data_IF_567919731265
#
_entry.id   IF_567919731265
#
_cell.length_a   1.000
_cell.length_b   1.000
_cell.length_c   1.000
_cell.angle_alpha   90.00
_cell.angle_beta   90.00
_cell.angle_gamma   90.00
#
_symmetry.space_group_name_H-M   'P 1'
#
loop_
_entity.id
_entity.type
_entity.pdbx_description
1 polymer ?
#
# COMPACT_ATOMS: atom_id res chain seq x y z
N UNK A 1 22.71 1.37 9.91
CA UNK A 1 22.25 1.21 9.22
C UNK A 1 20.58 1.92 8.72
N UNK A 2 20.50 3.04 7.60
CA UNK A 2 19.61 4.00 7.90
C UNK A 2 18.30 2.84 7.68
N UNK A 3 17.16 2.73 8.34
CA UNK A 3 15.59 2.71 8.10
C UNK A 3 15.24 3.30 7.10
N UNK A 4 15.10 2.34 5.88
CA UNK A 4 14.43 3.08 4.67
C UNK A 4 12.91 3.72 5.40
N UNK A 5 12.82 4.93 5.03
CA UNK A 5 11.68 5.25 5.12
C UNK A 5 10.81 4.64 5.03
N UNK A 6 9.64 3.66 5.60
CA UNK A 6 8.53 3.13 5.31
C UNK A 6 7.80 4.38 4.22
N UNK A 7 8.00 4.42 3.55
CA UNK A 7 6.56 5.37 2.75
C UNK A 7 5.35 4.10 3.08
N UNK A 8 3.95 4.98 3.61
CA UNK A 8 2.67 4.06 4.16
C UNK A 8 2.55 4.02 2.55
N UNK A 9 2.01 2.31 2.52
CA UNK A 9 1.03 1.36 1.44
C UNK A 9 0.31 2.21 1.32
N UNK A 10 -1.00 2.69 1.66
CA UNK A 10 -1.82 3.59 1.72
C UNK A 10 -1.80 5.09 0.80
N UNK A 11 -0.75 5.44 1.54
CA UNK A 11 -0.71 6.83 0.37
C UNK A 11 0.02 6.55 -1.06
N UNK A 12 0.94 4.79 -1.13
CA UNK A 12 1.55 4.51 -2.74
C UNK A 12 0.44 4.53 -3.31
N UNK A 13 -0.44 3.73 -3.04
CA UNK A 13 -1.63 2.96 -3.18
C UNK A 13 -2.83 4.46 -3.50
N UNK A 14 -3.31 5.49 -2.62
CA UNK A 14 -3.87 6.52 -2.98
C UNK A 14 -3.12 7.61 -4.21
N UNK A 15 -1.71 7.45 -4.77
CA UNK A 15 -1.35 8.32 -5.28
C UNK A 15 -1.53 7.44 -6.65
N UNK A 16 -1.80 6.38 -6.82
CA UNK A 16 -1.99 4.85 -7.91
C UNK A 16 -3.05 5.27 -8.08
N UNK A 17 -4.42 5.09 -7.72
CA UNK A 17 -5.57 5.31 -8.09
C UNK A 17 -5.86 6.82 -8.69
N UNK A 18 -5.04 8.38 -7.71
CA UNK A 18 -5.04 9.22 -8.19
C UNK A 18 -4.42 9.42 -9.31
N UNK A 19 -3.29 8.99 -9.70
CA UNK A 19 -2.68 8.85 -11.22
C UNK A 19 -3.81 7.83 -12.35
N UNK A 20 -4.31 6.77 -11.59
CA UNK A 20 -5.36 6.36 -12.59
C UNK A 20 -6.74 7.24 -13.41
N UNK A 21 -7.19 7.56 -12.25
CA UNK A 21 -7.63 8.68 -12.43
C UNK A 21 -7.91 9.83 -13.33
N UNK A 22 -6.52 10.34 -13.33
CA UNK A 22 -5.72 10.98 -14.31
C UNK A 22 -5.35 10.66 -15.28
N UNK A 23 -5.65 9.42 -15.95
CA UNK A 23 -5.55 9.07 -17.17
C UNK A 23 -4.48 9.00 -17.02
N UNK A 24 -3.22 8.35 -16.51
CA UNK A 24 -1.86 7.50 -16.24
C UNK A 24 -2.12 6.05 -16.72
N UNK A 25 -1.07 6.24 -18.11
CA UNK A 25 -1.23 4.78 -19.01
C UNK A 25 -0.30 4.07 -19.08
N UNK A 26 0.95 4.56 -18.59
CA UNK A 26 2.18 4.26 -18.19
C UNK A 26 2.56 3.89 -16.47
N UNK A 27 3.32 2.72 -16.73
CA UNK A 27 3.90 1.99 -14.96
C UNK A 27 5.27 3.28 -14.36
N UNK A 28 5.57 4.15 -15.54
CA UNK A 28 6.40 5.17 -15.22
C UNK A 28 5.76 6.49 -15.00
N UNK A 29 4.12 6.62 -15.14
CA UNK A 29 3.36 7.56 -15.01
C UNK A 29 3.13 8.03 -13.52
N UNK A 30 2.98 7.07 -13.07
CA UNK A 30 2.77 7.24 -11.17
C UNK A 30 4.01 7.54 -10.56
N UNK A 31 5.21 7.89 -11.28
CA UNK A 31 6.49 8.54 -10.67
C UNK A 31 6.51 10.15 -10.99
N UNK A 32 5.86 10.53 -12.24
CA UNK A 32 5.71 11.81 -12.61
C UNK A 32 4.70 12.61 -12.11
N UNK A 33 3.66 11.49 -11.86
CA UNK A 33 2.42 12.47 -11.19
C UNK A 33 2.46 12.26 -9.63
N UNK A 34 3.33 11.15 -8.87
CA UNK A 34 4.02 11.48 -7.41
C UNK A 34 4.60 12.47 -7.40
N UNK A 35 5.79 13.06 -8.32
CA UNK A 35 6.88 13.88 -8.13
C UNK A 35 5.98 15.47 -8.04
N UNK A 36 4.74 15.29 -8.93
CA UNK A 36 4.34 16.65 -9.18
C UNK A 36 3.03 17.02 -8.20
N UNK A 37 2.66 15.88 -7.74
CA UNK A 37 1.47 16.05 -6.88
C UNK A 37 2.03 15.78 -5.19
N UNK A 38 2.89 15.64 -5.01
CA UNK A 38 3.78 15.24 -3.82
C UNK A 38 3.24 16.06 -2.34
N UNK A 39 4.14 17.77 -3.06
CA UNK A 39 3.85 18.29 -1.90
C UNK A 39 2.33 18.71 -1.32
N UNK A 40 1.77 18.90 -2.48
CA UNK A 40 0.19 18.89 -1.79
C UNK A 40 -0.35 17.95 -0.96
N UNK A 41 -0.58 16.81 -1.94
CA UNK A 41 -0.88 15.21 -1.17
C UNK A 41 0.11 15.48 0.37
N UNK A 42 1.09 15.64 0.61
CA UNK A 42 1.61 15.39 1.89
C UNK A 42 0.96 16.91 2.93
N UNK A 43 0.64 17.29 2.47
CA UNK A 43 -0.18 18.72 2.92
C UNK A 43 -1.36 18.41 3.47
N UNK A 44 -2.35 17.66 2.41
CA UNK A 44 -3.52 17.34 2.83
C UNK A 44 -3.46 16.17 3.11
N UNK A 45 -3.05 15.65 3.96
CA UNK A 45 -3.33 14.06 4.47
C UNK A 45 -2.51 14.27 5.64
N UNK A 46 -1.59 15.61 5.90
CA UNK A 46 -0.56 16.47 6.97
C UNK A 46 0.31 14.92 7.48
N UNK A 47 0.62 14.31 6.42
CA UNK A 47 1.85 13.83 6.52
C UNK A 47 3.51 13.76 5.87
N UNK A 48 4.01 13.62 6.95
CA UNK A 48 5.95 13.83 6.98
C UNK A 48 6.15 12.89 5.45
N UNK A 49 5.80 13.31 4.41
CA UNK A 49 6.91 12.32 3.58
C UNK A 49 8.19 13.24 3.37
N UNK A 50 9.63 12.60 3.14
CA UNK A 50 10.50 12.96 2.61
C UNK A 50 10.95 13.17 1.56
N UNK A 51 10.39 12.25 0.80
CA UNK A 51 10.77 12.26 -0.86
C UNK A 51 9.08 11.58 -1.44
N UNK A 52 9.16 11.84 -2.48
CA UNK A 52 8.38 11.57 -3.60
C UNK A 52 8.80 9.24 -3.62
N UNK A 53 7.68 9.28 -3.75
CA UNK A 53 7.65 7.70 -4.04
C UNK A 53 8.36 7.46 -5.70
N UNK A 54 9.09 6.66 -5.60
CA UNK A 54 10.21 5.90 -6.88
C UNK A 54 9.14 5.01 -7.54
N UNK A 55 9.25 5.12 -8.96
CA UNK A 55 9.07 3.73 -9.66
C UNK A 55 9.33 2.74 -8.72
N UNK A 56 10.20 2.36 -8.72
CA UNK A 56 10.24 1.17 -7.79
C UNK A 56 9.41 1.10 -6.52
N UNK A 57 9.55 1.69 -5.77
CA UNK A 57 8.36 1.54 -4.61
C UNK A 57 6.76 1.64 -4.84
N UNK A 58 6.35 2.09 -5.98
CA UNK A 58 5.01 1.81 -6.74
C UNK A 58 4.96 -0.05 -7.58
N UNK A 59 6.22 -0.18 -8.35
CA UNK A 59 6.59 -1.75 -8.54
C UNK A 59 6.26 -2.75 -7.49
N UNK A 60 7.14 -2.29 -6.24
CA UNK A 60 6.69 -3.05 -4.73
C UNK A 60 5.17 -2.99 -4.41
N UNK A 61 4.68 -1.82 -4.64
CA UNK A 61 3.67 -1.79 -4.35
C UNK A 61 2.29 -2.78 -4.85
N UNK A 62 2.62 -2.98 -6.44
CA UNK A 62 1.77 -3.83 -7.44
C UNK A 62 2.24 -5.27 -7.01
N UNK A 63 3.42 -5.74 -7.05
CA UNK A 63 3.91 -6.50 -5.76
C UNK A 63 3.20 -7.62 -5.33
N UNK A 64 3.08 -6.98 -4.04
CA UNK A 64 2.37 -6.95 -2.71
C UNK A 64 0.60 -7.23 -3.53
N UNK A 65 0.06 -5.86 -4.01
CA UNK A 65 -1.46 -6.30 -4.44
C UNK A 65 -1.86 -7.54 -5.58
N UNK A 66 -0.78 -7.89 -6.21
CA UNK A 66 -0.70 -9.08 -6.98
C UNK A 66 -0.98 -10.40 -6.42
N UNK A 67 0.08 -10.18 -5.21
CA UNK A 67 0.12 -11.13 -4.36
C UNK A 67 -0.90 -11.87 -3.60
N UNK A 68 -1.72 -10.23 -2.73
CA UNK A 68 -3.05 -10.86 -2.05
C UNK A 68 -4.07 -11.02 -2.78
N UNK A 69 -4.18 -10.64 -4.29
CA UNK A 69 -4.99 -10.88 -4.92
C UNK A 69 -5.05 -12.35 -5.51
N UNK A 70 -3.92 -13.07 -5.45
CA UNK A 70 -3.87 -14.53 -5.81
C UNK A 70 -4.34 -15.12 -4.70
N UNK A 71 -4.04 -14.51 -3.29
CA UNK A 71 -4.34 -15.41 -2.24
C UNK A 71 -5.88 -15.40 -2.00
N UNK A 72 -6.36 -14.30 -2.08
CA UNK A 72 -8.19 -14.08 -1.97
C UNK A 72 -8.78 -14.42 -3.81
N UNK A 73 -7.77 -14.84 -4.88
CA UNK A 73 -8.23 -15.44 -5.56
C UNK A 73 -8.58 -17.10 -4.87
N UNK A 74 -7.17 -17.76 -4.17
CA UNK A 74 -7.52 -18.70 -4.19
C UNK A 74 -7.86 -19.72 -2.97
N UNK A 75 -8.11 -18.70 -1.79
CA UNK A 75 -9.14 -18.62 -0.47
C UNK A 75 -10.81 -18.45 -0.71
N UNK A 76 -11.77 -18.84 -0.24
CA UNK A 76 -13.09 -17.86 -0.09
C UNK A 76 -12.82 -17.18 1.02
N UNK A 77 -13.25 -15.89 1.03
CA UNK A 77 -13.42 -14.88 2.03
C UNK A 77 -13.51 -15.29 3.32
N UNK A 78 -14.66 -16.31 3.71
CA UNK A 78 -14.98 -17.24 4.72
C UNK A 78 -13.23 -17.85 5.22
N UNK A 79 -12.14 -18.30 4.25
CA UNK A 79 -11.18 -18.57 5.26
C UNK A 79 -10.11 -17.47 5.66
N UNK A 80 -10.24 -16.41 5.16
CA UNK A 80 -9.88 -14.92 5.18
C UNK A 80 -10.18 -14.75 7.11
N UNK A 81 -11.56 -14.47 6.84
CA UNK A 81 -11.99 -14.26 8.05
C UNK A 81 -12.04 -15.11 9.70
N UNK A 82 -11.91 -16.16 8.57
CA UNK A 82 -11.46 -17.35 10.36
C UNK A 82 -10.54 -17.09 10.29
N UNK A 83 -8.97 -17.42 9.81
CA UNK A 83 -8.13 -17.17 10.68
C UNK A 83 -7.77 -15.73 11.35
N UNK A 84 -8.18 -14.81 11.16
CA UNK A 84 -8.48 -13.51 11.84
C UNK A 84 -9.03 -13.90 13.42
N UNK A 85 -9.86 -14.69 13.50
CA UNK A 85 -11.22 -15.01 14.61
C UNK A 85 -9.86 -15.54 15.23
N UNK A 86 -9.02 -16.90 14.44
CA UNK A 86 -8.31 -17.58 15.67
C UNK A 86 -7.15 -16.60 16.09
N UNK A 87 -6.98 -16.01 15.25
CA UNK A 87 -5.55 -15.23 16.08
C UNK A 87 -5.96 -14.28 17.00
N UNK A 88 -7.19 -14.28 17.24
CA UNK A 88 -7.92 -13.32 18.20
C UNK A 88 -7.71 -14.03 19.29
N UNK A 89 -8.11 -15.47 19.36
CA UNK A 89 -8.55 -16.50 20.58
C UNK A 89 -7.07 -17.04 21.06
N UNK A 90 -6.13 -17.26 20.02
CA UNK A 90 -4.61 -17.54 20.43
C UNK A 90 -4.32 -16.13 21.26
N UNK A 91 -3.84 -14.89 21.47
CA UNK A 91 -3.54 -13.94 21.69
C UNK A 91 -4.22 -14.35 23.60
N UNK A 92 -5.70 -14.61 23.90
CA UNK A 92 -6.15 -14.55 24.72
C UNK A 92 -6.00 -15.91 25.68
N UNK A 93 -5.41 -17.04 24.81
CA UNK A 93 -5.29 -18.00 25.59
C UNK A 93 -3.46 -17.96 26.56
N UNK A 94 -2.62 -16.85 25.79
CA UNK A 94 -1.39 -16.74 26.12
C UNK A 94 -1.32 -15.60 26.88
N UNK A 95 -2.39 -15.22 27.51
CA UNK A 95 -2.70 -14.13 28.58
C UNK A 95 -3.12 -14.66 29.92
N UNK A 96 -3.35 -15.63 30.32
CA UNK A 96 -4.25 -16.20 31.01
C UNK A 96 -2.96 -17.39 32.10
#
# INVERSE_FOLDING_TARGET
>A
MRRGIRIPVLCLLLMEVLGILSKCESLRDPERFARRHHAVLTESLGIELKRSPSDSAFRYLFLQVDAIGQQLHEAPLSTLCQGMEQQGAERQSHAA
#
